data_IF_617658436297
#
_entry.id   IF_617658436297
#
_cell.length_a   1.000
_cell.length_b   1.000
_cell.length_c   1.000
_cell.angle_alpha   90.00
_cell.angle_beta   90.00
_cell.angle_gamma   90.00
#
_symmetry.space_group_name_H-M   'P 1'
#
loop_
_entity.id
_entity.type
_entity.pdbx_description
1 polymer ?
#
# COMPACT_ATOMS: atom_id res chain seq x y z
N UNK A 1 5.76 -0.09 13.66
CA UNK A 1 5.82 -1.50 13.16
C UNK A 1 5.93 -1.37 11.50
N UNK A 2 7.03 -2.59 10.70
CA UNK A 2 6.95 -2.38 9.61
C UNK A 2 7.16 -3.60 8.86
N UNK A 3 6.12 -4.07 8.54
CA UNK A 3 5.35 -5.40 7.58
C UNK A 3 5.72 -5.96 6.21
N UNK A 4 6.64 -6.00 6.15
CA UNK A 4 7.18 -6.94 5.21
C UNK A 4 6.55 -8.39 4.19
N UNK A 5 5.73 -7.65 3.12
CA UNK A 5 4.98 -9.08 2.56
C UNK A 5 6.02 -10.08 1.74
N UNK A 6 6.82 -9.55 1.25
CA UNK A 6 8.05 -10.39 0.25
C UNK A 6 9.97 -9.44 0.80
N UNK A 7 10.41 -10.35 0.97
CA UNK A 7 11.80 -10.00 0.66
C UNK A 7 12.37 -9.43 -0.17
N UNK A 8 11.85 -8.83 -1.21
CA UNK A 8 12.52 -8.30 -2.61
C UNK A 8 13.65 -6.77 -2.24
N UNK A 9 14.67 -6.78 -2.88
CA UNK A 9 15.17 -6.06 -2.72
C UNK A 9 14.68 -4.11 -2.52
N UNK A 10 13.89 -4.20 -3.42
CA UNK A 10 13.28 -2.75 -3.05
C UNK A 10 12.34 -2.39 -2.18
N UNK A 11 11.87 -3.71 -1.39
CA UNK A 11 11.05 -3.52 0.06
C UNK A 11 12.01 -3.46 1.23
N UNK A 12 13.42 -3.55 0.98
CA UNK A 12 14.59 -4.04 2.10
C UNK A 12 15.00 -2.21 2.09
N UNK A 13 14.85 -1.53 0.81
CA UNK A 13 15.68 -0.15 0.68
C UNK A 13 14.34 0.75 0.45
N UNK A 14 13.25 0.79 0.81
CA UNK A 14 12.07 1.05 1.29
C UNK A 14 12.34 1.12 3.16
N UNK A 15 12.19 0.10 3.47
CA UNK A 15 12.83 -0.30 4.96
C UNK A 15 14.00 0.69 5.24
N UNK A 16 15.12 0.42 4.31
CA UNK A 16 15.98 1.20 5.11
C UNK A 16 16.16 2.93 5.73
N UNK A 17 15.23 4.02 4.53
CA UNK A 17 14.44 4.97 4.86
C UNK A 17 13.35 5.03 5.53
N UNK A 18 12.77 4.01 5.70
CA UNK A 18 11.24 4.35 6.99
C UNK A 18 11.92 3.98 8.43
N UNK A 19 13.02 3.28 8.19
CA UNK A 19 13.54 2.64 9.60
C UNK A 19 14.26 3.96 9.99
N UNK A 20 15.36 4.70 8.98
CA UNK A 20 16.11 5.71 9.73
C UNK A 20 15.54 6.80 10.62
N UNK A 21 14.26 7.36 10.74
CA UNK A 21 13.12 8.02 11.17
C UNK A 21 12.73 7.63 12.05
N UNK A 22 12.30 6.70 12.14
CA UNK A 22 12.03 6.03 13.90
C UNK A 22 12.26 4.97 13.63
N UNK A 23 12.85 4.05 15.05
CA UNK A 23 13.20 2.76 15.77
C UNK A 23 12.46 1.56 15.40
N UNK A 24 12.15 1.21 13.92
CA UNK A 24 10.84 0.83 13.98
C UNK A 24 10.92 -0.78 13.77
N UNK A 25 10.36 -1.80 14.38
CA UNK A 25 10.62 -3.39 13.72
C UNK A 25 10.33 -3.34 12.79
N UNK A 26 11.42 -4.34 12.12
CA UNK A 26 10.68 -4.89 10.67
C UNK A 26 10.42 -6.64 10.60
N UNK A 27 9.64 -6.57 10.52
CA UNK A 27 9.41 -8.09 10.60
C UNK A 27 8.57 -8.71 9.37
N UNK A 28 8.73 -10.15 8.63
CA UNK A 28 8.12 -10.71 7.68
C UNK A 28 6.70 -11.30 7.79
N UNK A 29 5.89 -10.75 7.02
CA UNK A 29 4.22 -11.31 7.28
C UNK A 29 4.10 -12.64 7.55
N UNK A 30 5.19 -13.28 7.03
CA UNK A 30 5.19 -15.05 7.52
C UNK A 30 5.22 -15.37 8.91
N UNK A 31 6.27 -14.17 9.23
CA UNK A 31 6.92 -14.78 10.47
C UNK A 31 6.88 -13.55 11.45
N UNK A 32 5.38 -13.23 11.55
CA UNK A 32 4.85 -11.89 12.71
C UNK A 32 4.83 -12.77 14.13
N UNK A 33 5.09 -12.02 15.13
CA UNK A 33 5.01 -12.98 16.28
C UNK A 33 3.76 -12.37 17.17
N UNK A 34 3.43 -12.68 18.09
CA UNK A 34 2.45 -12.77 18.73
C UNK A 34 2.83 -11.35 19.54
N UNK A 35 2.01 -9.92 19.57
CA UNK A 35 1.84 -8.76 20.06
C UNK A 35 2.50 -9.07 21.12
N UNK A 36 3.72 -7.85 20.76
CA UNK A 36 4.42 -7.59 22.43
C UNK A 36 4.99 -6.03 22.28
N UNK A 37 4.45 -5.12 21.38
CA UNK A 37 5.25 -3.64 21.28
C UNK A 37 3.81 -3.12 21.02
N UNK A 38 3.73 -1.86 21.32
CA UNK A 38 2.31 -1.01 21.42
C UNK A 38 2.63 0.13 19.98
N UNK A 39 2.92 -0.64 19.06
CA UNK A 39 2.83 0.82 17.92
C UNK A 39 1.82 0.47 17.44
N UNK A 40 1.64 2.37 17.34
CA UNK A 40 0.36 3.10 17.31
C UNK A 40 -0.12 2.64 15.27
N UNK A 41 1.27 2.54 14.67
CA UNK A 41 0.61 2.11 13.23
C UNK A 41 1.55 0.68 12.89
N UNK A 42 1.07 0.50 12.09
CA UNK A 42 1.59 -1.00 11.10
C UNK A 42 1.95 -0.59 9.51
N UNK A 43 3.38 0.05 9.40
CA UNK A 43 3.38 -0.26 7.58
C UNK A 43 3.58 -1.18 6.97
N UNK A 44 2.89 -1.74 5.81
CA UNK A 44 2.62 -2.95 5.06
C UNK A 44 3.44 -2.64 4.20
N UNK A 45 4.56 -3.56 3.43
CA UNK A 45 5.28 -2.53 2.17
C UNK A 45 5.05 -4.34 1.58
N UNK A 46 4.56 -4.10 0.51
CA UNK A 46 4.46 -4.93 -1.15
C UNK A 46 4.95 -4.00 -2.07
N UNK A 47 6.16 -3.94 -2.79
CA UNK A 47 6.60 -3.44 -4.31
C UNK A 47 7.62 -4.28 -5.02
N UNK A 48 7.50 -4.26 -6.06
CA UNK A 48 7.62 -5.37 -6.94
C UNK A 48 9.24 -4.50 -8.11
N UNK A 49 10.11 -4.45 -7.93
CA UNK A 49 11.30 -4.05 -8.46
C UNK A 49 11.16 -4.39 -10.31
N UNK A 50 10.87 -5.46 -10.61
CA UNK A 50 10.79 -5.80 -11.73
C UNK A 50 9.58 -5.27 -12.48
N UNK A 51 8.58 -4.79 -12.11
CA UNK A 51 7.34 -3.90 -12.76
C UNK A 51 6.53 -4.82 -13.46
N UNK A 52 6.62 -6.72 -12.97
CA UNK A 52 6.01 -7.45 -13.33
C UNK A 52 4.42 -7.46 -12.27
N UNK A 53 3.47 -8.50 -13.11
CA UNK A 53 2.33 -8.08 -12.23
C UNK A 53 2.57 -8.20 -10.76
N UNK A 54 2.02 -7.32 -9.78
CA UNK A 54 1.96 -7.52 -8.31
C UNK A 54 0.30 -8.23 -8.05
N UNK A 55 1.00 -9.94 -7.73
CA UNK A 55 0.29 -10.53 -6.78
C UNK A 55 -0.18 -9.81 -5.73
N UNK A 56 -0.87 -8.92 -5.32
CA UNK A 56 -1.46 -8.91 -3.82
C UNK A 56 -1.65 -10.03 -2.76
N UNK A 57 -1.19 -9.95 -1.52
CA UNK A 57 -1.85 -10.86 -0.81
C UNK A 57 -3.78 -10.66 -0.65
N UNK A 58 -4.47 -11.60 -0.55
CA UNK A 58 -5.43 -11.36 -0.52
C UNK A 58 -5.97 -10.34 0.94
N UNK A 59 -6.84 -9.42 1.04
CA UNK A 59 -7.17 -8.82 2.13
C UNK A 59 -7.89 -9.60 3.28
N UNK A 60 -8.16 -10.59 2.77
CA UNK A 60 -9.10 -11.29 4.15
C UNK A 60 -7.77 -11.96 4.24
N UNK A 61 -7.13 -12.63 3.67
CA UNK A 61 -5.68 -13.66 3.97
C UNK A 61 -4.66 -12.38 4.94
N UNK A 62 -4.17 -11.53 4.57
CA UNK A 62 -3.77 -9.90 5.08
C UNK A 62 -4.90 -10.37 7.03
N UNK A 63 -5.87 -9.72 6.66
CA UNK A 63 -6.42 -9.55 8.13
C UNK A 63 -6.54 -10.32 8.50
N UNK A 64 -6.84 -11.66 8.42
CA UNK A 64 -6.41 -12.72 9.48
C UNK A 64 -5.01 -13.42 9.81
N UNK A 65 -4.26 -12.72 9.16
CA UNK A 65 -2.74 -13.50 9.46
C UNK A 65 -2.23 -11.87 10.78
N UNK A 66 -2.74 -10.57 10.49
CA UNK A 66 -2.73 -9.51 11.32
C UNK A 66 -3.68 -9.91 12.46
N UNK A 67 -4.64 -10.55 12.61
CA UNK A 67 -5.41 -10.87 13.56
C UNK A 67 -5.06 -11.89 14.44
N UNK A 68 -4.46 -12.96 14.47
CA UNK A 68 -3.60 -13.85 14.61
C UNK A 68 -2.26 -13.61 15.46
N UNK A 69 -2.09 -12.59 14.99
CA UNK A 69 -0.68 -12.21 15.29
C UNK A 69 -1.24 -11.00 16.93
N UNK A 70 -2.28 -10.21 16.51
CA UNK A 70 -2.59 -9.98 17.82
C UNK A 70 -2.89 -8.30 17.35
N UNK A 71 -2.08 -7.87 16.19
CA UNK A 71 -1.29 -6.30 15.90
C UNK A 71 -2.64 -5.64 16.05
N UNK A 72 -4.26 -5.99 15.60
CA UNK A 72 -4.98 -4.83 15.89
C UNK A 72 -5.40 -4.67 17.04
N UNK A 73 -4.52 -5.07 18.42
CA UNK A 73 -4.83 -5.15 19.46
C UNK A 73 -4.03 -4.00 19.77
N UNK A 74 -3.14 -3.44 19.39
CA UNK A 74 -1.82 -2.34 20.05
C UNK A 74 -1.43 -1.41 19.45
N UNK A 75 -2.08 -1.11 17.37
CA UNK A 75 -2.29 -0.49 16.36
C UNK A 75 -3.76 -0.04 15.78
N UNK A 76 -4.36 1.26 15.87
CA UNK A 76 -5.26 1.62 14.80
C UNK A 76 -5.17 1.99 13.73
N UNK A 77 -4.17 2.02 13.09
CA UNK A 77 -3.71 2.41 12.00
C UNK A 77 -2.93 1.25 10.71
N UNK A 78 -3.44 1.01 9.73
CA UNK A 78 -2.35 0.32 8.52
C UNK A 78 -1.86 1.33 7.29
N UNK A 79 -0.78 1.55 7.21
CA UNK A 79 -0.48 2.04 6.34
C UNK A 79 0.10 1.36 5.08
N UNK A 80 -0.51 1.68 3.77
CA UNK A 80 0.36 0.98 2.88
C UNK A 80 1.12 1.66 1.73
N UNK A 81 2.71 0.69 1.73
CA UNK A 81 3.34 0.94 0.98
C UNK A 81 3.27 0.01 -0.69
N UNK A 82 1.98 0.13 -1.33
CA UNK A 82 2.12 -0.66 -2.67
C UNK A 82 1.49 0.02 -3.51
N UNK A 83 1.79 -1.01 -4.77
CA UNK A 83 1.96 0.22 -5.79
C UNK A 83 0.93 -0.75 -6.57
N UNK A 84 -0.24 0.33 -7.38
CA UNK A 84 -1.09 0.04 -8.69
C UNK A 84 -0.71 -1.05 -9.57
N UNK A 85 0.43 -1.53 -9.42
CA UNK A 85 0.33 -2.60 -11.22
C UNK A 85 -0.23 -3.59 -11.60
N UNK A 86 -0.99 -4.37 -10.67
CA UNK A 86 -2.17 -5.37 -11.26
C UNK A 86 -3.34 -4.53 -11.14
N UNK A 87 -3.67 -3.48 -12.25
CA UNK A 87 -4.88 -3.75 -12.71
C UNK A 87 -6.30 -4.35 -11.95
N UNK A 88 -6.35 -5.68 -11.67
CA UNK A 88 -6.98 -6.43 -11.48
C UNK A 88 -7.53 -6.21 -10.17
N UNK A 89 -6.32 -5.63 -9.22
CA UNK A 89 -6.72 -5.32 -7.97
C UNK A 89 -5.87 -3.80 -7.87
N UNK A 90 -6.91 -2.85 -7.91
CA UNK A 90 -6.50 -1.45 -7.29
C UNK A 90 -6.75 -1.45 -5.91
N UNK A 91 -5.93 -0.67 -5.69
CA UNK A 91 -5.43 -0.43 -3.65
C UNK A 91 -6.05 0.17 -3.12
N UNK A 92 -7.17 0.98 -3.93
CA UNK A 92 -7.92 1.45 -3.43
C UNK A 92 -9.16 0.53 -3.02
N UNK A 93 -10.13 -0.31 -3.76
CA UNK A 93 -10.80 -1.49 -3.14
C UNK A 93 -10.20 -2.31 -2.59
N UNK A 94 -8.91 -2.60 -3.14
CA UNK A 94 -7.69 -3.44 -1.68
C UNK A 94 -8.13 -2.99 -0.17
N UNK A 95 -7.61 -1.82 0.07
CA UNK A 95 -8.16 -1.27 1.20
C UNK A 95 -8.84 -1.09 2.06
N UNK A 96 -10.37 -0.72 0.97
CA UNK A 96 -11.52 -0.74 1.39
C UNK A 96 -11.87 -2.05 2.04
N UNK A 97 -11.69 -3.15 1.06
CA UNK A 97 -11.66 -4.84 1.47
C UNK A 97 -11.05 -5.17 3.00
N UNK A 98 -9.75 -4.49 2.71
CA UNK A 98 -9.17 -4.61 4.18
C UNK A 98 -9.72 -4.37 5.33
N UNK A 99 -9.89 -3.09 5.18
CA UNK A 99 -10.46 -2.20 6.68
C UNK A 99 -11.67 -3.22 6.65
N UNK A 100 -13.00 -3.81 6.18
CA UNK A 100 -13.93 -4.30 5.98
C UNK A 100 -13.99 -5.47 6.56
N UNK A 101 -12.40 -6.44 6.28
CA UNK A 101 -12.56 -7.66 6.89
C UNK A 101 -11.86 -7.23 8.20
N UNK A 102 -10.85 -6.37 8.44
CA UNK A 102 -10.86 -5.97 9.89
C UNK A 102 -11.78 -5.96 10.87
N UNK A 103 -12.75 -4.66 10.05
CA UNK A 103 -14.08 -4.54 10.99
C UNK A 103 -14.91 -5.44 11.44
N UNK A 104 -14.43 -6.91 10.27
CA UNK A 104 -15.76 -8.27 10.47
C UNK A 104 -15.02 -8.61 12.12
N UNK A 105 -13.31 -8.55 11.43
CA UNK A 105 -12.77 -9.03 12.92
C UNK A 105 -13.06 -8.93 14.52
N UNK A 106 -13.63 -7.40 14.38
CA UNK A 106 -14.33 -6.74 15.98
C UNK A 106 -13.47 -5.88 15.78
N UNK A 107 -12.50 -4.97 14.88
CA UNK A 107 -11.39 -4.15 14.71
C UNK A 107 -12.01 -2.84 14.28
N UNK A 108 -13.10 -2.40 14.83
CA UNK A 108 -13.42 -1.12 14.32
C UNK A 108 -12.82 0.47 13.84
N UNK A 109 -12.30 0.43 15.17
CA UNK A 109 -11.61 1.44 14.89
C UNK A 109 -10.14 1.70 14.23
N UNK A 110 -9.63 0.21 13.59
CA UNK A 110 -8.51 0.42 12.55
C UNK A 110 -8.76 0.81 11.20
N UNK A 111 -8.42 1.89 11.28
CA UNK A 111 -8.06 2.51 9.86
C UNK A 111 -6.69 2.00 8.67
N UNK A 112 -7.05 1.91 7.48
CA UNK A 112 -6.11 1.80 6.53
C UNK A 112 -6.15 3.31 5.96
N UNK A 113 -4.74 3.52 5.71
CA UNK A 113 -4.31 4.64 4.69
C UNK A 113 -3.61 3.93 3.69
N UNK A 114 -3.84 5.21 2.41
CA UNK A 114 -3.06 4.52 1.19
C UNK A 114 -2.93 6.63 0.76
N UNK A 115 -1.28 6.93 0.80
CA UNK A 115 -0.70 7.79 -0.08
C UNK A 115 -1.57 8.06 -1.46
N UNK A 116 -1.84 9.30 -1.75
CA UNK A 116 -2.53 9.38 -2.75
C UNK A 116 -2.77 10.98 -2.51
N UNK A 117 -2.81 11.42 -4.55
CA UNK A 117 -2.84 12.76 -4.79
C UNK A 117 -4.27 12.50 -5.00
N UNK A 118 -5.07 13.93 -4.72
CA UNK A 118 -6.39 14.27 -4.70
C UNK A 118 -6.84 14.07 -6.24
N UNK A 119 -8.06 13.60 -6.44
CA UNK A 119 -8.43 13.23 -8.08
C UNK A 119 -8.12 11.94 -9.24
N UNK A 120 -7.14 11.11 -8.24
CA UNK A 120 -6.17 10.46 -9.27
C UNK A 120 -7.07 8.95 -8.37
N UNK A 121 -6.88 7.95 -9.36
CA UNK A 121 -7.65 6.58 -8.77
C UNK A 121 -6.50 5.26 -9.04
N UNK A 122 -5.24 5.32 -9.33
CA UNK A 122 -3.88 4.62 -9.59
C UNK A 122 -2.81 5.05 -9.15
N UNK A 123 -2.36 4.99 -8.05
CA UNK A 123 -0.86 5.42 -7.80
C UNK A 123 -0.01 4.21 -7.87
N UNK A 124 1.37 4.32 -9.01
CA UNK A 124 2.42 3.10 -9.09
C UNK A 124 3.36 4.29 -8.61
N UNK A 125 3.94 3.42 -7.49
CA UNK A 125 5.41 3.40 -6.94
C UNK A 125 5.96 2.60 -7.71
N UNK A 126 7.20 3.50 -8.48
CA UNK A 126 8.36 2.81 -9.08
C UNK A 126 9.65 2.69 -8.15
N UNK A 127 10.15 1.87 -7.36
CA UNK A 127 11.48 1.80 -7.01
C UNK A 127 12.24 2.36 -7.64
N UNK A 128 13.36 3.10 -7.07
CA UNK A 128 14.52 3.40 -7.78
C UNK A 128 15.43 1.90 -8.30
N UNK A 129 15.78 2.21 -9.75
CA UNK A 129 16.58 1.27 -10.60
C UNK A 129 17.96 0.89 -9.77
N UNK A 130 18.49 0.04 -9.70
CA UNK A 130 19.83 -0.46 -9.09
C UNK A 130 20.88 0.09 -9.66
N UNK A 131 20.34 0.41 -11.17
CA UNK A 131 21.42 0.83 -12.41
C UNK A 131 21.23 1.98 -13.22
N UNK A 132 19.96 2.38 -12.80
CA UNK A 132 20.10 4.32 -13.79
C UNK A 132 19.68 5.24 -12.85
N UNK A 133 18.58 5.13 -12.17
CA UNK A 133 18.43 6.16 -11.32
C UNK A 133 17.69 5.95 -10.09
N UNK A 134 18.25 6.32 -9.04
CA UNK A 134 18.30 6.50 -7.55
C UNK A 134 17.62 6.91 -7.03
N UNK A 135 16.46 7.22 -7.70
CA UNK A 135 15.18 7.81 -7.45
C UNK A 135 13.64 7.05 -7.41
N UNK A 136 13.03 7.06 -6.15
CA UNK A 136 11.90 6.60 -6.30
C UNK A 136 11.20 7.84 -7.01
N UNK A 137 10.15 7.25 -8.07
CA UNK A 137 8.97 7.60 -8.37
C UNK A 137 7.58 7.68 -8.37
N UNK A 138 6.84 8.18 -7.95
CA UNK A 138 5.37 8.15 -8.44
C UNK A 138 4.84 8.65 -9.37
N UNK A 139 4.07 7.81 -9.85
CA UNK A 139 3.17 8.03 -10.85
C UNK A 139 1.53 8.25 -10.14
N UNK A 140 0.70 8.98 -11.11
CA UNK A 140 -0.40 8.25 -10.54
C UNK A 140 -1.57 8.41 -11.79
N UNK A 141 -2.54 8.24 -12.44
CA UNK A 141 -3.29 8.10 -13.13
C UNK A 141 -5.07 8.76 -13.09
N UNK A 142 -5.41 9.71 -13.79
CA UNK A 142 -6.98 9.97 -13.64
C UNK A 142 -7.60 8.89 -13.78
N UNK A 143 -9.18 8.77 -13.11
CA UNK A 143 -10.17 8.27 -14.28
C UNK A 143 -10.15 8.05 -15.62
N UNK A 144 -10.00 9.50 -16.34
CA UNK A 144 -10.23 9.70 -17.52
C UNK A 144 -9.16 8.78 -18.46
N UNK A 145 -7.42 8.94 -18.10
CA UNK A 145 -6.37 8.40 -18.41
C UNK A 145 -6.38 6.73 -18.50
N UNK A 146 -7.33 6.45 -17.37
CA UNK A 146 -7.35 5.09 -17.07
C UNK A 146 -8.18 4.41 -18.20
N UNK A 147 -8.94 4.98 -18.33
CA UNK A 147 -10.01 4.34 -19.81
C UNK A 147 -9.21 4.05 -20.52
N UNK A 148 -7.90 4.91 -21.07
CA UNK A 148 -6.99 5.12 -22.12
C UNK A 148 -6.11 3.85 -22.38
N UNK A 149 -5.99 3.03 -21.28
CA UNK A 149 -5.00 2.27 -21.09
C UNK A 149 -5.58 0.76 -21.50
N UNK A 150 -4.68 0.13 -22.48
CA UNK A 150 -4.78 -1.06 -22.89
C UNK A 150 -4.21 -2.12 -21.86
N UNK A 151 -5.65 -2.59 -21.19
CA UNK A 151 -4.83 -3.63 -19.46
C UNK A 151 -4.55 -5.10 -19.96
N UNK A 152 -3.55 -5.95 -19.64
CA UNK A 152 -2.92 -5.11 -18.57
C UNK A 152 -1.70 -4.38 -19.17
N UNK A 153 -1.58 -3.46 -17.90
CA UNK A 153 -0.29 -2.92 -18.14
C UNK A 153 0.78 -3.63 -17.17
N UNK A 154 2.01 -3.24 -17.14
CA UNK A 154 3.40 -3.96 -16.57
C UNK A 154 4.38 -2.29 -16.31
N UNK A 155 4.58 -1.89 -14.69
CA UNK A 155 5.35 -0.89 -14.73
C UNK A 155 6.35 -0.48 -15.54
N UNK A 156 7.00 -1.51 -16.82
CA UNK A 156 7.82 -0.83 -17.93
C UNK A 156 6.94 -0.17 -18.83
N UNK A 157 5.96 -0.69 -19.19
CA UNK A 157 4.83 -0.49 -20.15
C UNK A 157 4.25 1.20 -19.71
N UNK A 158 3.67 0.94 -18.75
CA UNK A 158 3.51 2.47 -17.44
C UNK A 158 4.63 3.13 -17.97
N UNK A 159 5.49 3.26 -17.74
CA UNK A 159 6.98 3.88 -18.01
C UNK A 159 6.55 5.01 -19.11
N UNK A 160 6.51 4.19 -19.67
CA UNK A 160 6.30 4.89 -21.47
C UNK A 160 5.07 5.16 -21.90
N UNK A 161 4.26 5.30 -21.16
CA UNK A 161 2.40 5.75 -21.08
C UNK A 161 2.76 7.19 -20.73
N UNK A 162 2.26 7.61 -22.03
CA UNK A 162 1.55 9.58 -21.80
C UNK A 162 0.51 9.41 -20.88
N UNK A 163 -0.26 8.83 -20.46
CA UNK A 163 -1.40 8.57 -19.76
C UNK A 163 -1.23 8.66 -18.22
N UNK A 164 -0.20 8.95 -17.71
CA UNK A 164 0.34 8.88 -15.92
C UNK A 164 1.38 10.00 -16.28
N UNK A 165 0.81 10.72 -14.96
CA UNK A 165 1.14 11.74 -14.33
C UNK A 165 2.40 11.51 -13.36
N UNK A 166 4.01 12.34 -13.22
CA UNK A 166 4.64 12.20 -12.09
C UNK A 166 4.16 12.98 -11.05
N UNK A 167 3.70 12.24 -9.89
CA UNK A 167 2.92 12.96 -8.73
C UNK A 167 4.22 13.50 -7.64
N UNK A 168 5.45 12.47 -7.72
CA UNK A 168 6.10 12.76 -6.75
C UNK A 168 7.48 12.29 -6.87
N UNK A 169 8.66 12.44 -7.27
CA UNK A 169 10.37 12.26 -7.14
C UNK A 169 10.65 12.21 -5.88
N UNK A 170 12.09 11.11 -5.63
CA UNK A 170 13.23 11.95 -4.50
C UNK A 170 13.64 10.46 -4.38
N UNK A 171 14.34 10.53 -3.27
CA UNK A 171 15.56 9.71 -2.49
C UNK A 171 14.83 8.60 -1.54
N UNK A 172 13.80 9.38 -0.76
CA UNK A 172 13.52 9.05 0.78
C UNK A 172 11.85 8.68 0.15
N UNK A 173 11.56 7.47 0.30
CA UNK A 173 9.79 7.06 -0.32
C UNK A 173 9.03 7.93 1.21
N UNK A 174 9.70 8.10 2.45
CA UNK A 174 8.62 8.44 3.66
C UNK A 174 8.25 9.60 2.93
N UNK A 175 8.91 10.46 2.54
CA UNK A 175 8.50 11.68 2.39
C UNK A 175 6.62 11.89 1.09
N UNK A 176 7.01 11.07 0.45
CA UNK A 176 6.01 10.27 -0.21
C UNK A 176 4.82 10.02 1.24
N UNK A 177 5.40 9.27 1.67
CA UNK A 177 4.50 8.83 2.72
C UNK A 177 3.66 10.18 3.65
N UNK A 178 3.95 11.14 3.71
CA UNK A 178 3.62 12.49 4.41
C UNK A 178 3.02 13.59 3.37
N UNK A 179 2.41 13.08 2.37
CA UNK A 179 1.64 13.38 1.41
C UNK A 179 0.31 13.05 1.66
N UNK A 180 -0.87 14.19 1.33
CA UNK A 180 -2.36 13.44 1.83
C UNK A 180 -2.75 12.13 1.87
N UNK A 181 -3.36 11.25 2.65
CA UNK A 181 -3.76 10.09 2.41
C UNK A 181 -4.85 9.94 2.61
N UNK A 182 -5.43 8.97 1.68
CA UNK A 182 -7.17 8.67 1.69
C UNK A 182 -7.51 7.63 2.79
N UNK A 183 -7.91 7.81 3.70
CA UNK A 183 -8.68 6.65 4.49
C UNK A 183 -9.51 6.32 4.51
N UNK A 184 -9.46 4.44 4.81
CA UNK A 184 -10.83 3.98 5.18
C UNK A 184 -10.94 3.05 6.16
N UNK A 185 -11.87 3.50 6.78
CA UNK A 185 -12.78 3.00 7.46
C UNK A 185 -13.38 1.48 7.44
N UNK A 186 -13.63 1.08 8.56
CA UNK A 186 -14.61 -0.01 8.64
C UNK A 186 -15.98 -0.11 8.35
N UNK A 187 -16.04 -0.63 7.56
CA UNK A 187 -18.18 -0.40 7.53
C UNK A 187 -18.82 -0.99 8.95
N UNK A 188 -19.50 -0.10 9.57
CA UNK A 188 -20.43 -0.94 10.24
C UNK A 188 -21.13 -2.23 9.44
N UNK A 189 -20.98 -3.38 9.93
CA UNK A 189 -21.85 -4.60 9.62
C UNK A 189 -23.63 -3.88 9.40
N UNK A 190 -23.85 -3.57 8.30
CA UNK A 190 -25.47 -3.53 8.40
C UNK A 190 -25.77 -2.09 7.66
N UNK A 191 -25.00 -1.30 6.45
CA UNK A 191 -25.04 -0.27 6.06
C UNK A 191 -24.57 -0.44 4.58
N UNK A 192 -25.49 -0.80 3.44
CA UNK A 192 -25.05 -1.09 2.38
C UNK A 192 -25.03 0.11 1.59
N UNK A 193 -23.27 0.46 0.89
CA UNK A 193 -22.40 1.62 0.30
C UNK A 193 -23.48 2.66 0.16
N UNK A 194 -23.68 3.56 0.47
CA UNK A 194 -24.35 4.92 -0.39
C UNK A 194 -23.74 4.69 -1.59
N UNK A 195 -24.69 4.19 -2.74
CA UNK A 195 -24.29 4.90 -3.97
C UNK A 195 -24.62 6.07 -4.39
N UNK A 196 -23.62 6.64 -4.10
CA UNK A 196 -23.36 8.49 -4.72
C UNK A 196 -23.95 8.13 -6.23
N UNK A 197 -24.75 8.79 -6.64
CA UNK A 197 -25.19 8.58 -8.57
C UNK A 197 -24.57 9.82 -8.77
#
# INVERSE_FOLDING_TARGET
MIVLVNNLPCNREAVCYLSQSASAEVIMLLDLPQASLNDKVITIIDLRADGEFQDLVSPRILANKLHQAGLPKIANKIELIVSDVNIKVRLIPYATALANYLGSLGYVEMTVSVPCELGNVATFIVPPNLLADQLWEVYSITHEDMKKIDVPINLAKLRQSDTKKLVWCGTDIQTWMSVPQKIYTPTPFGMKPAIIE
#
